data_IF_774715301299
#
_entry.id   IF_774715301299
#
_cell.length_a   1.000
_cell.length_b   1.000
_cell.length_c   1.000
_cell.angle_alpha   90.00
_cell.angle_beta   90.00
_cell.angle_gamma   90.00
#
_symmetry.space_group_name_H-M   'P 1'
#
loop_
_entity.id
_entity.type
_entity.pdbx_description
1 polymer ?
#
# COMPACT_ATOMS: atom_id res chain seq x y z
N UNK A 1 16.72 0.23 -17.50
CA UNK A 1 15.22 -0.67 -17.83
C UNK A 1 14.03 -0.26 -16.68
N UNK A 2 13.18 0.24 -18.25
CA UNK A 2 11.77 0.40 -17.51
C UNK A 2 11.00 -0.40 -16.29
N UNK A 3 10.19 0.26 -15.49
CA UNK A 3 9.99 -0.53 -14.35
C UNK A 3 9.06 -1.28 -14.47
N UNK A 4 7.57 -0.99 -15.17
CA UNK A 4 6.94 -2.13 -16.18
C UNK A 4 7.31 -3.18 -16.43
N UNK A 5 8.51 -3.17 -17.84
CA UNK A 5 9.50 -4.26 -18.12
C UNK A 5 10.10 -5.35 -16.58
N UNK A 6 10.73 -4.26 -15.66
CA UNK A 6 11.37 -5.71 -14.83
C UNK A 6 9.59 -6.13 -13.84
N UNK A 7 8.49 -5.10 -13.76
CA UNK A 7 7.53 -5.69 -13.06
C UNK A 7 6.93 -6.91 -13.66
N UNK A 8 6.84 -7.25 -15.11
CA UNK A 8 6.28 -8.15 -16.00
C UNK A 8 7.83 -9.60 -16.29
N UNK A 9 8.78 -8.93 -16.06
CA UNK A 9 9.87 -9.71 -16.37
C UNK A 9 9.52 -10.74 -14.79
N UNK A 10 9.76 -10.00 -13.87
CA UNK A 10 9.59 -10.59 -12.57
C UNK A 10 8.18 -11.16 -12.27
N UNK A 11 7.53 -11.43 -12.89
CA UNK A 11 6.00 -11.71 -13.30
C UNK A 11 5.21 -11.26 -12.00
N UNK A 12 5.32 -10.38 -11.55
CA UNK A 12 4.08 -9.22 -10.60
C UNK A 12 2.78 -8.83 -11.71
N UNK A 13 3.45 -8.57 -12.91
CA UNK A 13 2.56 -7.91 -14.06
C UNK A 13 2.26 -9.06 -15.28
N UNK A 14 1.41 -9.03 -15.99
CA UNK A 14 1.09 -9.79 -17.39
C UNK A 14 0.28 -8.67 -17.91
N UNK A 15 0.93 -8.31 -19.54
CA UNK A 15 0.63 -7.74 -20.63
C UNK A 15 -0.82 -8.42 -21.48
N UNK A 16 -1.93 -7.45 -20.93
CA UNK A 16 -3.07 -8.42 -21.56
C UNK A 16 -3.74 -7.59 -22.86
N UNK A 17 -3.40 -8.58 -23.93
CA UNK A 17 -3.87 -8.12 -24.92
C UNK A 17 -5.36 -7.50 -25.21
N UNK A 18 -5.61 -5.94 -25.44
CA UNK A 18 -6.88 -5.51 -25.84
C UNK A 18 -7.55 -5.90 -26.89
N UNK A 19 -8.62 -7.05 -27.18
CA UNK A 19 -9.51 -7.39 -28.05
C UNK A 19 -10.47 -6.86 -28.58
N UNK A 20 -10.94 -5.59 -27.42
CA UNK A 20 -12.27 -5.06 -27.33
C UNK A 20 -12.63 -3.60 -27.70
N UNK A 21 -11.80 -2.68 -28.03
CA UNK A 21 -11.84 -1.19 -28.27
C UNK A 21 -11.25 -0.85 -29.43
N UNK A 22 -11.72 -0.26 -30.62
CA UNK A 22 -11.62 0.13 -31.50
C UNK A 22 -10.90 0.91 -31.41
N UNK A 23 -9.47 0.91 -32.31
CA UNK A 23 -8.17 1.33 -32.39
C UNK A 23 -8.96 2.94 -32.54
N UNK A 24 -8.64 3.89 -31.96
CA UNK A 24 -9.36 4.77 -31.83
C UNK A 24 -7.64 5.76 -31.64
N UNK A 25 -7.37 5.97 -33.62
CA UNK A 25 -6.07 6.63 -33.67
C UNK A 25 -4.57 6.26 -33.42
N UNK A 26 -4.41 5.03 -33.91
CA UNK A 26 -3.03 4.03 -34.25
C UNK A 26 -1.96 4.14 -32.84
N UNK A 27 -2.34 4.43 -31.79
CA UNK A 27 -1.57 4.51 -30.45
C UNK A 27 -1.69 2.90 -29.72
N UNK A 28 -0.67 2.09 -30.01
CA UNK A 28 -0.98 0.65 -29.28
C UNK A 28 -0.98 0.86 -27.78
N UNK A 29 -2.07 0.82 -27.07
CA UNK A 29 -2.75 0.58 -26.21
C UNK A 29 -1.96 -0.96 -24.86
N UNK A 30 -0.64 -0.63 -24.26
CA UNK A 30 -0.66 -1.62 -23.33
C UNK A 30 -1.69 -2.02 -22.00
N UNK A 31 -2.39 -2.62 -21.91
CA UNK A 31 -2.98 -3.08 -20.57
C UNK A 31 -2.46 -4.33 -19.77
N UNK A 32 -2.12 -3.97 -18.33
CA UNK A 32 -1.45 -4.93 -17.63
C UNK A 32 -2.65 -5.59 -16.66
N UNK A 33 -2.47 -6.56 -16.47
CA UNK A 33 -3.16 -7.25 -15.02
C UNK A 33 -1.80 -7.86 -14.10
N UNK A 34 -2.43 -7.20 -12.86
CA UNK A 34 -1.32 -7.98 -11.49
C UNK A 34 -1.83 -9.28 -11.43
N UNK A 35 -0.87 -10.18 -11.00
CA UNK A 35 -0.95 -11.60 -11.41
C UNK A 35 -0.93 -12.07 -9.45
N UNK A 36 -0.94 -13.21 -9.26
CA UNK A 36 -1.23 -13.83 -8.04
C UNK A 36 -0.21 -13.26 -6.92
N UNK A 37 0.97 -13.65 -7.58
CA UNK A 37 2.60 -13.62 -7.02
C UNK A 37 2.83 -11.83 -6.73
N UNK A 38 2.18 -11.07 -7.88
CA UNK A 38 1.65 -9.37 -7.74
C UNK A 38 1.42 -9.02 -6.79
N UNK A 39 -0.19 -9.99 -5.66
CA UNK A 39 -1.28 -9.68 -5.15
C UNK A 39 -0.53 -9.57 -4.07
N UNK A 40 0.14 -11.20 -3.92
CA UNK A 40 1.04 -11.46 -2.75
C UNK A 40 2.21 -10.48 -2.05
N UNK A 41 2.95 -9.90 -3.07
CA UNK A 41 4.00 -9.16 -3.10
C UNK A 41 3.29 -7.57 -2.59
N UNK A 42 2.17 -7.17 -3.19
CA UNK A 42 1.92 -6.00 -2.76
C UNK A 42 1.16 -6.13 -1.59
N UNK A 43 0.47 -7.28 -0.88
CA UNK A 43 0.29 -7.24 0.58
C UNK A 43 1.19 -7.44 1.12
N UNK A 44 2.18 -8.06 0.89
CA UNK A 44 3.72 -7.62 1.69
C UNK A 44 4.08 -6.27 1.58
N UNK A 45 4.11 -5.62 0.61
CA UNK A 45 4.62 -3.99 0.96
C UNK A 45 3.84 -3.22 1.48
N UNK A 46 2.20 -3.64 1.45
CA UNK A 46 1.49 -2.92 2.02
C UNK A 46 1.43 -2.83 3.59
N UNK A 47 1.60 -4.45 4.30
CA UNK A 47 1.27 -4.42 5.31
C UNK A 47 2.62 -4.48 6.19
N UNK A 48 4.26 -3.72 5.30
CA UNK A 48 5.51 -3.32 5.83
C UNK A 48 4.80 -1.99 6.13
N UNK A 49 5.47 -2.07 7.86
CA UNK A 49 5.17 -1.17 8.38
C UNK A 49 6.44 -0.17 9.35
N UNK A 50 7.36 -1.12 9.52
CA UNK A 50 8.59 -0.91 10.02
C UNK A 50 9.93 -0.35 8.97
N UNK A 51 9.21 -0.59 7.63
CA UNK A 51 10.38 0.09 6.70
C UNK A 51 10.49 1.84 6.80
N UNK A 52 11.03 2.79 6.91
CA UNK A 52 11.34 3.75 6.28
C UNK A 52 10.54 4.81 7.13
N UNK A 53 10.81 4.66 8.22
CA UNK A 53 10.24 5.43 9.80
C UNK A 53 9.81 6.86 9.36
N UNK A 54 11.50 7.53 8.73
CA UNK A 54 11.40 9.00 8.93
C UNK A 54 10.72 9.04 7.31
N UNK A 55 9.87 8.51 6.65
CA UNK A 55 9.23 8.82 5.44
C UNK A 55 7.24 8.33 5.77
N UNK A 56 7.39 7.28 6.73
CA UNK A 56 6.10 6.62 6.87
C UNK A 56 4.98 8.10 6.71
N UNK A 57 4.81 8.88 7.46
CA UNK A 57 3.54 9.48 6.84
C UNK A 57 3.35 9.94 5.34
N UNK A 58 4.47 9.69 4.75
CA UNK A 58 4.12 10.08 3.00
C UNK A 58 3.56 8.91 2.30
N UNK A 59 4.14 7.87 2.78
CA UNK A 59 4.22 6.29 2.36
C UNK A 59 2.84 5.44 2.87
N UNK A 60 2.78 6.32 3.98
CA UNK A 60 1.26 5.98 4.27
C UNK A 60 -0.18 6.46 3.72
N UNK A 61 0.44 7.96 2.95
CA UNK A 61 -0.87 8.16 2.20
C UNK A 61 -0.71 7.58 0.65
N UNK A 62 0.18 6.92 0.25
CA UNK A 62 0.39 5.99 -1.13
C UNK A 62 -0.77 4.91 -0.85
N UNK A 63 -0.82 4.47 0.46
CA UNK A 63 -1.40 3.22 1.06
C UNK A 63 -2.58 3.44 0.92
N UNK A 64 -3.09 4.51 1.81
CA UNK A 64 -4.37 4.96 1.87
C UNK A 64 -5.22 4.78 0.31
N UNK A 65 -4.66 4.89 -0.50
CA UNK A 65 -5.22 5.12 -2.09
C UNK A 65 -5.64 3.39 -2.73
N UNK A 66 -4.83 3.14 -2.04
CA UNK A 66 -4.56 1.25 -2.56
C UNK A 66 -5.19 0.38 -1.23
N UNK A 67 -6.03 1.23 -0.19
CA UNK A 67 -6.40 0.31 1.21
C UNK A 67 -8.03 -0.52 0.39
N UNK A 68 -8.19 -0.29 -0.46
CA UNK A 68 -9.15 -1.05 -1.19
C UNK A 68 -9.13 -2.32 -1.65
N UNK A 69 -7.84 -2.85 -1.80
CA UNK A 69 -7.37 -4.04 -2.31
C UNK A 69 -7.07 -5.05 -1.19
N UNK A 70 -6.99 -4.23 0.03
CA UNK A 70 -6.97 -4.74 1.27
C UNK A 70 -7.87 -5.34 1.66
N UNK A 71 -7.84 -6.27 2.72
CA UNK A 71 -9.24 -7.06 3.81
C UNK A 71 -9.08 -6.12 4.75
N UNK A 72 -10.41 -6.15 5.21
CA UNK A 72 -10.54 -5.07 6.34
C UNK A 72 -9.84 -5.08 7.57
N UNK A 73 -10.02 -6.15 7.36
CA UNK A 73 -9.04 -6.30 8.69
C UNK A 73 -6.78 -5.63 8.80
N UNK A 74 -7.03 -6.12 7.74
CA UNK A 74 -5.18 -5.32 7.53
C UNK A 74 -5.43 -4.03 7.15
N UNK A 75 -6.72 -3.07 6.78
CA UNK A 75 -6.86 -1.99 6.85
C UNK A 75 -7.10 -1.65 8.58
N UNK A 76 -7.61 -2.44 9.17
CA UNK A 76 -7.56 -1.84 10.27
C UNK A 76 -6.26 -1.30 11.01
N UNK A 77 -5.41 -2.32 11.15
CA UNK A 77 -3.86 -2.82 11.17
C UNK A 77 -2.99 -1.55 11.02
N UNK A 78 -3.46 -1.14 9.66
CA UNK A 78 -3.05 -0.03 9.13
C UNK A 78 -3.12 1.12 9.84
N UNK A 79 -4.21 1.80 10.09
CA UNK A 79 -4.80 2.43 10.46
C UNK A 79 -4.31 2.66 12.10
N UNK A 80 -4.69 1.47 12.65
CA UNK A 80 -4.03 1.53 14.18
C UNK A 80 -2.65 2.00 14.17
N UNK A 81 -1.85 1.51 13.51
CA UNK A 81 -0.28 1.88 13.16
C UNK A 81 -0.25 3.22 13.27
N UNK A 82 -0.66 4.14 12.03
CA UNK A 82 -0.97 5.14 12.03
C UNK A 82 -1.09 5.98 12.82
N UNK A 83 -2.58 5.77 13.47
CA UNK A 83 -2.68 6.69 14.60
C UNK A 83 -1.46 6.71 15.93
N UNK A 84 -1.08 5.34 15.77
CA UNK A 84 -0.20 5.51 17.15
C UNK A 84 1.29 6.01 16.53
N UNK A 85 2.03 6.12 15.18
CA UNK A 85 2.37 6.84 14.53
C UNK A 85 2.37 8.23 14.65
N UNK A 86 1.19 8.91 14.45
CA UNK A 86 0.67 10.60 14.70
C UNK A 86 1.51 10.84 16.27
N UNK A 87 0.45 9.89 17.24
CA UNK A 87 0.39 10.29 18.50
C UNK A 87 2.29 10.08 19.06
N UNK A 88 2.79 9.09 18.25
CA UNK A 88 4.59 9.20 19.17
C UNK A 88 5.10 10.19 18.21
N UNK A 89 4.87 10.86 17.40
CA UNK A 89 4.99 11.87 16.83
C UNK A 89 4.94 13.56 17.25
N UNK A 90 3.51 13.64 17.77
CA UNK A 90 3.31 14.33 18.61
C UNK A 90 2.21 15.48 17.80
N UNK A 91 1.42 14.82 16.52
CA UNK A 91 1.55 15.14 15.53
C UNK A 91 -0.77 15.28 15.98
N UNK A 92 -0.87 14.44 16.51
CA UNK A 92 -2.16 14.04 17.22
C UNK A 92 -2.08 14.35 18.65
N UNK A 93 -2.90 15.75 19.25
CA UNK A 93 -2.68 15.81 21.04
C UNK A 93 -4.39 15.03 20.88
N UNK A 94 -3.59 13.94 22.49
CA UNK A 94 -4.86 13.57 22.77
C UNK A 94 -5.77 14.61 23.48
N UNK A 95 -6.78 15.12 23.05
CA UNK A 95 -8.08 15.71 23.46
C UNK A 95 -8.93 14.28 23.35
N UNK A 96 -8.94 13.16 24.60
CA UNK A 96 -10.29 12.63 24.91
C UNK A 96 -9.68 11.47 26.31
N UNK A 97 -10.24 11.92 27.25
CA UNK A 97 -10.55 10.98 28.29
C UNK A 97 -11.17 9.56 27.52
N UNK A 98 -10.59 8.34 27.61
CA UNK A 98 -10.95 7.26 27.07
C UNK A 98 -10.33 6.38 26.16
N UNK A 99 -9.51 6.99 25.21
CA UNK A 99 -8.31 5.78 24.35
C UNK A 99 -6.80 6.03 25.06
N UNK A 100 -6.41 5.66 26.31
CA UNK A 100 -5.36 5.19 26.16
C UNK A 100 -4.43 4.71 24.98
N UNK A 101 -3.51 5.76 24.67
CA UNK A 101 -2.46 5.60 23.51
C UNK A 101 -1.77 4.09 23.89
N UNK A 102 -2.15 2.58 23.59
CA UNK A 102 -1.85 1.38 24.04
C UNK A 102 -0.70 1.59 24.07
N UNK A 103 -0.18 1.22 24.96
CA UNK A 103 1.38 1.39 25.36
C UNK A 103 1.51 -0.30 25.40
N UNK A 104 2.30 -0.71 24.68
CA UNK A 104 3.29 -1.87 24.62
C UNK A 104 4.39 -1.45 24.20
N UNK A 105 4.90 -0.60 25.25
CA UNK A 105 6.72 -0.93 25.12
C UNK A 105 7.00 -2.47 25.27
N UNK A 106 6.93 -3.04 24.70
CA UNK A 106 7.54 -4.59 24.65
C UNK A 106 9.23 -4.59 24.22
N UNK A 107 9.93 -3.92 25.09
CA UNK A 107 11.27 -4.34 24.82
C UNK A 107 11.98 -4.77 26.37
N UNK A 108 12.25 -5.71 26.31
CA UNK A 108 12.78 -6.20 27.55
C UNK A 108 13.53 -5.10 28.46
#
# INVERSE_FOLDING_TARGET
>A
MLFLARLEEEGYIVTVANVTVEQTKGRPLHSYEITEKGRERFHELMMNITSNVGDYQKLFLHKVQAMEHLQPADRLILLEHYINFCCSQGILSAKRQDISCYSMSICC
#
